data_IF_523158825837
#
_entry.id   IF_523158825837
#
_cell.length_a   1.000
_cell.length_b   1.000
_cell.length_c   1.000
_cell.angle_alpha   90.00
_cell.angle_beta   90.00
_cell.angle_gamma   90.00
#
_symmetry.space_group_name_H-M   'P 1'
#
loop_
_entity.id
_entity.type
_entity.pdbx_description
1 polymer ?
#
# COMPACT_ATOMS: atom_id res chain seq x y z
N UNK A 1 39.33 10.72 -51.73
CA UNK A 1 38.42 10.00 -50.80
C UNK A 1 38.64 9.43 -49.55
N UNK A 2 40.22 9.30 -49.39
CA UNK A 2 41.30 9.30 -48.26
C UNK A 2 41.01 10.54 -47.02
N UNK A 3 41.24 11.22 -47.57
CA UNK A 3 41.43 12.74 -46.69
C UNK A 3 40.12 13.03 -46.37
N UNK A 4 38.84 13.01 -47.16
CA UNK A 4 37.54 13.09 -46.73
C UNK A 4 37.12 12.06 -45.36
N UNK A 5 37.51 10.83 -45.55
CA UNK A 5 37.63 10.10 -44.51
C UNK A 5 37.75 9.87 -43.84
N UNK A 6 39.23 10.02 -43.70
CA UNK A 6 40.02 10.46 -42.32
C UNK A 6 39.60 12.03 -41.21
N UNK A 7 38.71 12.97 -42.13
CA UNK A 7 38.29 14.09 -41.55
C UNK A 7 37.33 13.86 -40.56
N UNK A 8 35.86 12.65 -41.34
CA UNK A 8 35.19 12.03 -40.63
C UNK A 8 35.16 11.23 -39.90
N UNK A 9 36.03 10.44 -39.82
CA UNK A 9 36.47 9.48 -38.58
C UNK A 9 36.82 10.54 -37.26
N UNK A 10 38.27 11.58 -37.94
CA UNK A 10 38.07 12.53 -36.23
C UNK A 10 36.86 13.35 -36.19
N UNK A 11 36.15 13.99 -36.59
CA UNK A 11 34.49 14.54 -35.92
C UNK A 11 33.82 13.57 -35.42
N UNK A 12 33.35 12.25 -35.55
CA UNK A 12 33.23 10.99 -35.05
C UNK A 12 33.74 11.09 -33.85
N UNK A 13 34.98 10.82 -33.75
CA UNK A 13 35.80 10.30 -32.41
C UNK A 13 35.53 11.62 -31.46
N UNK A 14 35.40 13.40 -31.69
CA UNK A 14 35.33 14.31 -30.69
C UNK A 14 34.20 14.52 -30.61
N UNK A 15 33.27 13.87 -31.33
CA UNK A 15 31.44 13.55 -31.15
C UNK A 15 31.26 12.81 -29.85
N UNK A 16 31.95 11.17 -30.00
CA UNK A 16 31.90 10.18 -28.67
C UNK A 16 32.48 11.10 -27.79
N UNK A 17 33.83 11.84 -27.52
CA UNK A 17 34.63 12.22 -26.49
C UNK A 17 33.36 13.44 -25.62
N UNK A 18 32.49 13.81 -26.33
CA UNK A 18 31.97 15.20 -26.03
C UNK A 18 30.80 14.01 -25.27
N UNK A 19 29.95 13.41 -25.98
CA UNK A 19 28.68 12.25 -25.36
C UNK A 19 29.84 11.82 -24.03
N UNK A 20 30.39 11.62 -24.17
CA UNK A 20 31.01 10.39 -22.69
C UNK A 20 31.24 11.66 -21.87
N UNK A 21 31.79 12.96 -21.93
CA UNK A 21 31.81 13.68 -21.38
C UNK A 21 30.28 14.32 -20.52
N UNK A 22 29.54 14.42 -21.03
CA UNK A 22 28.15 14.94 -20.69
C UNK A 22 27.26 13.43 -20.07
N UNK A 23 27.68 12.56 -20.19
CA UNK A 23 27.38 11.62 -19.74
C UNK A 23 27.83 11.15 -18.09
N UNK A 24 29.12 11.36 -18.38
CA UNK A 24 29.55 11.03 -16.59
C UNK A 24 29.36 12.53 -16.03
N UNK A 25 29.44 13.61 -16.53
CA UNK A 25 28.91 14.43 -15.69
C UNK A 25 26.97 14.63 -15.20
N UNK A 26 26.31 13.96 -16.04
CA UNK A 26 24.74 13.65 -15.84
C UNK A 26 25.05 12.83 -14.00
N UNK A 27 25.84 11.72 -14.59
CA UNK A 27 26.28 10.66 -13.27
C UNK A 27 26.59 11.30 -12.18
N UNK A 28 27.39 11.68 -12.39
CA UNK A 28 28.59 12.86 -10.84
C UNK A 28 27.20 13.78 -10.27
N UNK A 29 26.48 14.32 -11.18
CA UNK A 29 25.23 15.42 -10.86
C UNK A 29 24.12 14.37 -9.97
N UNK A 30 23.66 13.10 -10.48
CA UNK A 30 22.90 12.31 -9.52
C UNK A 30 23.81 11.94 -8.66
N UNK A 31 24.65 11.46 -8.47
CA UNK A 31 25.52 11.25 -7.06
C UNK A 31 25.25 12.29 -6.12
N UNK A 32 25.81 13.45 -6.46
CA UNK A 32 25.96 14.59 -5.82
C UNK A 32 24.14 14.90 -5.19
N UNK A 33 23.25 14.57 -5.62
CA UNK A 33 21.83 14.68 -5.03
C UNK A 33 21.46 13.92 -4.10
N UNK A 34 22.03 12.56 -3.78
CA UNK A 34 21.82 11.42 -2.59
C UNK A 34 23.35 11.79 -1.51
N UNK A 35 22.92 12.91 -0.69
CA UNK A 35 23.72 13.19 0.60
C UNK A 35 22.02 14.54 1.17
N UNK A 36 20.87 14.60 1.32
CA UNK A 36 20.25 15.01 2.51
C UNK A 36 20.90 13.54 3.91
N UNK A 37 21.71 13.67 4.62
CA UNK A 37 21.90 12.94 6.19
C UNK A 37 20.82 14.05 6.47
N UNK A 38 19.53 13.92 6.75
CA UNK A 38 18.77 14.23 7.52
C UNK A 38 19.18 14.14 9.25
N UNK A 39 19.81 14.82 9.74
CA UNK A 39 20.16 14.78 10.78
C UNK A 39 18.98 14.37 11.82
N UNK A 40 18.46 13.72 12.29
CA UNK A 40 17.36 13.70 13.13
C UNK A 40 17.50 14.26 14.14
N UNK A 41 16.46 15.12 14.41
CA UNK A 41 16.36 15.91 15.16
C UNK A 41 16.47 14.73 16.53
N UNK A 42 17.82 15.12 17.36
CA UNK A 42 17.93 14.67 18.60
C UNK A 42 16.90 14.81 19.49
N UNK A 43 16.17 14.13 19.69
CA UNK A 43 15.03 15.00 20.62
C UNK A 43 15.53 14.73 22.18
N UNK A 44 16.28 15.95 22.43
CA UNK A 44 16.94 16.60 24.04
C UNK A 44 16.08 16.65 24.58
N UNK A 45 15.18 15.57 25.24
CA UNK A 45 14.40 15.52 26.26
C UNK A 45 14.64 16.25 27.49
N UNK A 46 14.05 17.38 27.51
CA UNK A 46 13.99 18.25 28.76
C UNK A 46 13.88 18.05 29.70
N UNK A 47 14.69 17.77 31.02
CA UNK A 47 14.19 16.81 32.05
C UNK A 47 12.44 17.21 32.84
N UNK A 48 12.31 18.37 32.47
CA UNK A 48 10.98 18.80 33.03
C UNK A 48 9.65 18.73 32.62
N UNK A 49 9.31 17.64 31.85
CA UNK A 49 7.77 17.27 31.90
C UNK A 49 7.07 16.67 32.42
N UNK A 50 5.85 17.41 32.72
CA UNK A 50 4.56 17.06 33.93
C UNK A 50 4.15 15.57 33.52
N UNK A 51 4.25 14.99 34.92
CA UNK A 51 3.97 13.37 34.55
C UNK A 51 2.92 13.10 33.70
N UNK A 52 1.85 13.80 33.60
CA UNK A 52 0.41 13.61 32.25
C UNK A 52 1.03 13.84 31.02
N UNK A 53 2.04 14.61 30.88
CA UNK A 53 2.56 14.71 29.45
C UNK A 53 3.52 13.40 29.10
N UNK A 54 3.94 12.80 29.84
CA UNK A 54 4.60 11.67 29.87
C UNK A 54 3.90 10.32 29.55
N UNK A 55 3.06 10.22 30.21
CA UNK A 55 1.92 9.52 29.90
C UNK A 55 0.92 9.46 28.90
N UNK A 56 0.90 10.73 28.19
CA UNK A 56 0.28 11.09 26.90
C UNK A 56 1.15 10.23 25.46
N UNK A 57 2.60 11.07 25.82
CA UNK A 57 3.44 10.77 25.03
C UNK A 57 3.93 9.20 25.03
N UNK A 58 3.80 8.27 25.85
CA UNK A 58 3.74 7.12 25.81
C UNK A 58 2.85 5.73 25.53
N UNK A 59 1.82 6.71 25.25
CA UNK A 59 0.47 6.49 24.90
C UNK A 59 0.34 6.75 23.00
N UNK A 60 0.96 8.03 22.70
CA UNK A 60 1.15 7.98 21.65
C UNK A 60 2.32 7.35 20.53
N UNK A 61 3.20 7.06 21.58
CA UNK A 61 4.24 5.83 21.03
C UNK A 61 3.96 4.38 20.81
N UNK A 62 2.60 4.71 21.80
CA UNK A 62 2.09 2.63 20.96
C UNK A 62 1.24 2.98 19.53
N UNK A 63 0.93 3.90 19.12
CA UNK A 63 0.21 4.42 18.13
C UNK A 63 0.92 4.65 17.08
N UNK A 64 2.44 5.17 17.17
CA UNK A 64 3.13 5.57 16.08
C UNK A 64 3.23 4.09 14.81
N UNK A 65 2.40 4.09 14.15
CA UNK A 65 2.42 2.81 12.80
C UNK A 65 4.24 2.96 12.82
N UNK A 66 4.14 1.40 12.68
CA UNK A 66 5.81 1.05 12.39
C UNK A 66 6.07 1.58 11.02
N UNK A 67 7.11 2.16 10.59
CA UNK A 67 7.62 2.83 9.54
C UNK A 67 7.50 1.49 8.57
N UNK A 68 7.66 0.21 8.80
CA UNK A 68 7.49 -0.72 7.84
C UNK A 68 5.76 -0.98 7.32
N UNK A 69 4.85 0.10 7.52
CA UNK A 69 3.39 -0.39 7.24
C UNK A 69 3.19 0.94 6.20
N UNK A 70 4.20 1.51 5.89
CA UNK A 70 3.59 2.99 4.92
C UNK A 70 4.12 2.59 3.74
N UNK A 71 5.64 1.51 3.38
CA UNK A 71 6.27 1.38 2.53
C UNK A 71 5.78 0.16 1.59
N UNK A 72 5.92 0.04 0.55
CA UNK A 72 5.74 -1.89 -0.17
C UNK A 72 7.06 -2.61 0.79
N UNK A 73 5.76 -4.09 0.81
CA UNK A 73 6.99 -4.94 1.70
C UNK A 73 7.87 -5.39 0.67
N UNK A 74 7.60 -5.16 -0.54
CA UNK A 74 8.63 -5.76 -1.69
C UNK A 74 9.75 -5.14 -2.22
N UNK A 75 9.56 -3.49 -2.30
CA UNK A 75 10.67 -2.38 -2.15
C UNK A 75 10.43 -1.69 -1.04
N UNK A 76 11.18 -1.95 -0.30
CA UNK A 76 11.14 -1.08 1.06
C UNK A 76 11.69 0.31 0.98
N UNK A 77 12.11 0.58 -0.18
CA UNK A 77 12.28 2.40 -0.95
C UNK A 77 11.34 2.40 -1.03
N UNK A 78 10.08 2.08 -2.06
CA UNK A 78 9.13 3.04 -2.39
C UNK A 78 7.91 2.68 -1.24
N UNK A 79 7.41 3.93 -1.33
CA UNK A 79 6.30 4.19 -0.55
C UNK A 79 4.73 3.09 -1.40
N UNK A 80 4.17 2.76 -0.18
CA UNK A 80 3.03 1.83 -0.71
C UNK A 80 1.89 2.97 -1.18
N UNK A 81 1.33 2.76 -2.27
CA UNK A 81 -0.14 3.20 -2.49
C UNK A 81 -1.87 2.95 -2.05
N UNK A 82 -1.57 1.56 -2.05
CA UNK A 82 -2.76 1.07 -2.25
C UNK A 82 -2.54 -0.16 -1.25
N UNK A 83 -3.79 -0.60 -0.94
CA UNK A 83 -3.72 -1.94 0.27
C UNK A 83 -4.46 -3.11 -0.70
N UNK A 84 -3.83 -4.42 -0.77
CA UNK A 84 -4.43 -5.57 -1.14
C UNK A 84 -5.54 -5.96 -0.19
N UNK A 85 -6.44 -6.01 -0.93
CA UNK A 85 -8.19 -6.58 -0.16
C UNK A 85 -7.96 -7.99 0.46
N UNK A 86 -6.50 -8.41 0.38
CA UNK A 86 -7.01 -9.79 1.11
C UNK A 86 -6.26 -9.72 2.24
N UNK A 87 -4.79 -9.09 2.32
CA UNK A 87 -3.92 -9.39 3.08
C UNK A 87 -3.63 -8.09 3.62
N UNK A 88 -4.62 -6.65 3.48
CA UNK A 88 -4.11 -5.90 3.85
C UNK A 88 -2.92 -4.80 4.06
N UNK A 89 -1.89 -5.69 3.73
CA UNK A 89 -0.74 -4.68 3.24
C UNK A 89 -0.45 -4.08 2.52
N UNK A 90 -0.25 -2.90 2.73
CA UNK A 90 0.04 -1.50 1.68
C UNK A 90 1.10 -1.73 0.43
N UNK A 91 1.35 -1.80 -0.74
CA UNK A 91 1.99 -2.19 -1.98
C UNK A 91 2.27 -0.56 -2.86
N UNK A 92 3.53 -0.55 -3.07
CA UNK A 92 3.72 0.59 -4.83
C UNK A 92 2.80 -0.28 -5.76
N UNK A 93 2.41 1.24 -6.87
CA UNK A 93 2.28 1.30 -8.04
C UNK A 93 2.39 -0.47 -8.71
N UNK A 94 3.50 -0.68 -8.98
CA UNK A 94 4.35 -1.99 -9.38
C UNK A 94 4.15 -3.23 -9.36
N UNK A 95 3.75 -3.09 -7.69
CA UNK A 95 3.18 -4.62 -6.56
C UNK A 95 2.33 -5.27 -6.72
N UNK A 96 0.99 -4.07 -6.76
CA UNK A 96 -0.22 -4.23 -6.90
C UNK A 96 -0.71 -3.89 -8.35
N UNK A 97 -2.09 -5.01 -8.60
CA UNK A 97 -2.98 -5.17 -9.63
C UNK A 97 -4.46 -4.89 -9.63
N UNK A 98 -5.08 -4.11 -10.17
CA UNK A 98 -6.69 -4.09 -9.80
C UNK A 98 -7.30 -5.41 -10.82
N UNK A 99 -8.49 -5.60 -9.88
CA UNK A 99 -9.01 -6.50 -10.51
C UNK A 99 -10.57 -6.33 -10.15
N UNK A 100 -11.55 -6.09 -11.24
CA UNK A 100 -13.15 -5.24 -10.61
C UNK A 100 -12.48 -4.43 -10.11
N UNK A 101 -13.65 -3.88 -8.78
CA UNK A 101 -13.87 -2.78 -8.15
C UNK A 101 -12.50 -2.90 -7.31
N UNK A 102 -11.89 -3.59 -6.99
CA UNK A 102 -10.67 -4.15 -5.52
C UNK A 102 -8.99 -4.23 -6.53
N UNK A 103 -8.28 -4.43 -5.58
CA UNK A 103 -7.02 -4.32 -5.79
C UNK A 103 -5.51 -5.73 -4.78
N UNK A 104 -4.81 -6.26 -5.80
CA UNK A 104 -4.87 -7.49 -5.34
C UNK A 104 -3.19 -7.07 -5.13
N UNK A 105 -2.03 -8.17 -4.40
CA UNK A 105 -0.81 -7.93 -4.81
C UNK A 105 -0.98 -9.35 -5.70
N UNK A 106 0.83 -9.46 -6.27
CA UNK A 106 1.15 -10.62 -6.63
C UNK A 106 0.87 -11.86 -6.15
N UNK A 107 1.03 -12.02 -4.99
CA UNK A 107 0.53 -13.14 -4.25
C UNK A 107 -0.76 -13.95 -4.25
N UNK A 108 -1.87 -12.68 -3.90
CA UNK A 108 -3.49 -13.32 -3.99
C UNK A 108 -3.93 -12.34 -5.50
N UNK A 109 -3.22 -12.08 -6.21
CA UNK A 109 -4.25 -12.04 -7.54
C UNK A 109 -4.46 -13.62 -8.19
N UNK A 110 -3.35 -14.04 -8.36
CA UNK A 110 -3.91 -15.77 -8.61
C UNK A 110 -5.19 -16.09 -7.65
N UNK A 111 -4.66 -16.22 -6.39
CA UNK A 111 -5.85 -16.55 -5.71
C UNK A 111 -7.33 -16.46 -6.19
N UNK A 112 -7.73 -15.04 -5.91
CA UNK A 112 -8.79 -14.66 -6.38
C UNK A 112 -9.50 -14.72 -7.99
N UNK A 113 -8.27 -15.27 -8.88
CA UNK A 113 -8.65 -15.59 -10.30
C UNK A 113 -8.96 -17.27 -10.36
N UNK A 114 -8.86 -17.69 -9.58
CA UNK A 114 -8.67 -19.34 -9.41
C UNK A 114 -9.85 -20.34 -8.72
N UNK A 115 -10.35 -19.44 -7.62
CA UNK A 115 -11.32 -19.94 -7.08
C UNK A 115 -12.65 -18.90 -7.76
N UNK A 116 -13.72 -19.73 -7.01
CA UNK A 116 -14.84 -19.16 -6.86
C UNK A 116 -15.18 -18.62 -5.78
N UNK A 117 -15.80 -17.61 -4.98
CA UNK A 117 -16.35 -16.82 -4.15
C UNK A 117 -17.73 -16.60 -3.64
N UNK A 118 -18.23 -17.09 -2.68
CA UNK A 118 -19.15 -16.89 -2.30
C UNK A 118 -19.77 -15.22 -0.83
N UNK A 119 -20.77 -14.83 -0.83
CA UNK A 119 -20.95 -14.22 -0.49
C UNK A 119 -21.25 -14.06 1.31
N UNK A 120 -20.33 -13.82 2.88
CA UNK A 120 -20.97 -14.38 3.44
C UNK A 120 -21.74 -13.49 4.72
N UNK A 121 -21.46 -12.90 4.77
CA UNK A 121 -21.62 -11.75 5.65
C UNK A 121 -22.26 -10.09 4.63
N UNK A 122 -23.25 -9.69 5.13
CA UNK A 122 -23.41 -8.30 4.80
C UNK A 122 -23.81 -7.24 5.68
N UNK A 123 -23.18 -6.80 5.56
CA UNK A 123 -23.22 -5.15 6.53
C UNK A 123 -23.92 -3.64 6.17
N UNK A 124 -25.19 -3.41 6.67
CA UNK A 124 -25.52 -1.83 6.16
C UNK A 124 -24.93 -1.09 6.93
N UNK A 125 -23.74 0.04 6.05
CA UNK A 125 -23.15 0.82 6.79
C UNK A 125 -24.01 2.13 6.86
N UNK A 126 -23.97 2.64 8.31
CA UNK A 126 -24.34 4.11 8.74
C UNK A 126 -23.59 5.03 8.91
N UNK A 127 -23.66 6.54 8.76
CA UNK A 127 -22.84 7.43 9.43
C UNK A 127 -23.17 7.42 10.98
N UNK A 128 -24.51 6.87 11.57
CA UNK A 128 -24.75 7.16 13.27
C UNK A 128 -23.60 5.65 13.46
N UNK A 129 -23.07 4.46 12.80
CA UNK A 129 -22.40 3.21 13.74
C UNK A 129 -21.51 3.09 12.47
N UNK A 130 -20.51 3.70 12.79
CA UNK A 130 -19.17 3.55 12.23
C UNK A 130 -18.58 2.60 12.58
N UNK A 131 -18.96 2.39 13.52
CA UNK A 131 -17.77 1.10 14.75
C UNK A 131 -18.39 -0.14 14.39
N UNK A 132 -19.60 -0.71 13.51
CA UNK A 132 -20.00 -1.96 13.20
C UNK A 132 -18.52 -2.25 11.82
N UNK A 133 -18.69 -1.24 10.66
CA UNK A 133 -17.69 -1.33 9.89
C UNK A 133 -15.90 -1.35 10.22
N UNK A 134 -15.46 -0.81 11.28
CA UNK A 134 -14.71 -1.06 11.57
C UNK A 134 -14.16 -2.72 12.43
N UNK A 135 -14.89 -2.98 12.83
CA UNK A 135 -15.06 -4.24 13.70
C UNK A 135 -15.10 -5.08 12.41
N UNK A 136 -15.51 -4.96 11.41
CA UNK A 136 -15.57 -6.47 9.90
C UNK A 136 -14.33 -6.19 9.83
N UNK A 137 -13.62 -5.21 9.64
CA UNK A 137 -12.47 -4.86 8.84
C UNK A 137 -11.52 -6.15 10.07
N UNK A 138 -11.61 -5.69 11.42
CA UNK A 138 -10.54 -6.39 11.96
C UNK A 138 -10.72 -7.75 12.06
N UNK A 139 -11.94 -8.08 12.12
CA UNK A 139 -12.10 -10.04 12.57
C UNK A 139 -11.93 -9.87 10.78
N UNK A 140 -12.13 -9.50 9.62
CA UNK A 140 -11.42 -10.02 8.56
C UNK A 140 -9.88 -10.55 8.59
N UNK A 141 -9.28 -9.21 8.92
CA UNK A 141 -7.76 -9.18 9.25
C UNK A 141 -7.48 -10.58 9.97
N UNK A 142 -7.58 -10.70 11.45
CA UNK A 142 -7.88 -11.39 12.20
C UNK A 142 -7.83 -13.00 11.39
N UNK A 143 -9.31 -12.97 10.84
CA UNK A 143 -9.14 -14.38 9.77
C UNK A 143 -8.00 -14.59 9.21
N UNK A 144 -7.53 -13.87 8.40
CA UNK A 144 -6.18 -13.80 7.02
C UNK A 144 -5.14 -14.36 8.65
N UNK A 145 -4.44 -13.27 9.14
CA UNK A 145 -3.21 -13.43 10.48
C UNK A 145 -3.11 -14.61 11.10
N UNK A 146 -4.41 -15.41 12.05
CA UNK A 146 -4.87 -16.02 12.96
C UNK A 146 -4.87 -17.03 12.58
N UNK A 147 -5.89 -17.46 11.18
CA UNK A 147 -5.98 -18.61 10.30
C UNK A 147 -5.81 -19.07 9.03
N UNK A 148 -5.11 -18.10 8.59
CA UNK A 148 -4.66 -18.28 6.77
C UNK A 148 -5.60 -18.47 6.51
N UNK A 149 -7.33 -17.84 6.46
CA UNK A 149 -8.55 -17.84 5.32
C UNK A 149 -8.23 -16.75 4.79
N UNK A 150 -8.24 -16.60 3.46
CA UNK A 150 -7.78 -15.51 2.84
C UNK A 150 -9.86 -14.80 2.43
N UNK A 151 -10.05 -13.60 3.06
CA UNK A 151 -11.60 -12.80 3.10
C UNK A 151 -11.37 -11.79 2.12
N UNK A 152 -12.15 -10.88 1.18
CA UNK A 152 -11.94 -9.62 0.93
C UNK A 152 -13.68 -9.25 1.65
N UNK A 153 -13.42 -7.96 1.50
CA UNK A 153 -15.05 -7.08 1.67
C UNK A 153 -15.35 -6.27 0.25
N UNK A 154 -15.83 -6.05 -0.54
CA UNK A 154 -16.59 -5.33 -1.93
C UNK A 154 -17.51 -4.12 -1.15
N UNK A 155 -17.65 -3.15 -1.37
CA UNK A 155 -18.67 -1.65 -1.43
C UNK A 155 -19.44 -1.81 -2.25
N UNK A 156 -20.57 -2.36 -2.02
CA UNK A 156 -21.99 -1.93 -2.66
C UNK A 156 -22.71 -1.26 -2.27
N UNK A 157 -23.07 -0.45 -3.07
CA UNK A 157 -23.96 1.07 -3.36
C UNK A 157 -25.37 0.74 -3.67
N UNK A 158 -26.83 1.03 -3.01
CA UNK A 158 -28.20 1.28 -3.77
C UNK A 158 -28.90 2.02 -3.16
N UNK A 159 -29.19 3.10 -4.48
CA UNK A 159 -29.67 4.18 -4.62
C UNK A 159 -31.66 3.99 -4.21
N UNK A 160 -31.86 4.50 -2.82
CA UNK A 160 -33.46 4.69 -2.67
C UNK A 160 -33.86 5.90 -3.25
N UNK A 161 -34.61 5.69 -4.57
CA UNK A 161 -35.25 6.72 -5.36
C UNK A 161 -36.20 7.67 -4.75
N UNK A 162 -37.28 6.62 -3.70
CA UNK A 162 -38.24 6.89 -2.71
C UNK A 162 -37.89 8.22 -1.64
N UNK A 163 -36.65 7.78 -1.45
CA UNK A 163 -36.72 8.33 -0.02
C UNK A 163 -35.47 9.58 -0.01
N UNK A 164 -34.80 9.40 -1.58
CA UNK A 164 -34.08 10.07 -2.01
C UNK A 164 -32.46 10.32 -1.22
N UNK A 165 -31.59 8.91 -0.57
CA UNK A 165 -30.65 8.78 -0.41
C UNK A 165 -30.00 7.45 -1.33
N UNK A 166 -28.67 7.68 -0.35
CA UNK A 166 -27.84 6.06 -1.09
C UNK A 166 -27.25 5.15 0.12
N UNK A 167 -27.50 4.04 -0.10
CA UNK A 167 -27.14 2.92 1.13
C UNK A 167 -26.31 2.48 0.65
N UNK A 168 -25.46 2.32 1.88
CA UNK A 168 -23.98 1.53 1.76
C UNK A 168 -24.20 -0.02 2.14
N UNK A 169 -23.63 -0.62 1.51
CA UNK A 169 -23.53 -2.30 2.27
C UNK A 169 -21.77 -2.80 1.91
N UNK A 170 -21.30 -3.29 3.26
CA UNK A 170 -20.03 -3.99 3.10
C UNK A 170 -20.19 -5.21 3.12
N UNK A 171 -19.48 -5.95 2.36
CA UNK A 171 -20.00 -7.57 1.73
C UNK A 171 -19.01 -8.38 1.73
N UNK A 172 -18.92 -9.02 2.78
CA UNK A 172 -17.80 -10.36 2.81
C UNK A 172 -18.06 -11.40 1.95
N UNK A 173 -16.74 -11.87 1.59
CA UNK A 173 -16.52 -12.94 0.78
C UNK A 173 -15.55 -13.86 1.27
N UNK A 174 -15.76 -15.38 1.15
CA UNK A 174 -14.70 -16.11 1.28
C UNK A 174 -14.85 -17.01 0.17
N UNK A 175 -13.98 -18.08 -0.03
CA UNK A 175 -13.78 -19.32 -0.60
C UNK A 175 -14.82 -20.40 -0.19
N UNK A 176 -15.78 -20.87 -0.96
CA UNK A 176 -16.85 -21.85 -0.54
C UNK A 176 -16.40 -22.65 0.67
N UNK A 177 -15.35 -23.43 0.90
CA UNK A 177 -15.36 -24.13 1.64
C UNK A 177 -14.74 -23.52 2.95
N UNK A 178 -15.09 -22.75 3.36
CA UNK A 178 -14.37 -21.90 4.22
C UNK A 178 -15.74 -21.03 5.02
N UNK A 179 -16.74 -20.81 4.23
CA UNK A 179 -17.62 -20.03 4.20
C UNK A 179 -18.61 -20.21 5.60
N UNK A 180 -18.79 -21.12 6.36
CA UNK A 180 -19.11 -21.54 7.92
C UNK A 180 -17.97 -20.86 8.80
N UNK A 181 -17.08 -21.49 8.96
CA UNK A 181 -15.92 -20.76 9.64
C UNK A 181 -16.09 -19.13 9.43
N UNK A 182 -16.01 -18.25 8.28
CA UNK A 182 -15.77 -17.02 8.42
C UNK A 182 -17.05 -16.41 9.00
N UNK A 183 -18.45 -17.04 8.67
CA UNK A 183 -19.58 -16.75 9.40
C UNK A 183 -19.56 -16.79 10.83
N UNK A 184 -19.26 -18.20 11.27
CA UNK A 184 -19.16 -18.16 13.00
C UNK A 184 -17.96 -17.01 13.43
N UNK A 185 -17.02 -16.62 12.56
CA UNK A 185 -16.13 -15.39 13.20
C UNK A 185 -16.46 -13.53 13.15
N UNK A 186 -17.74 -13.45 12.32
CA UNK A 186 -17.89 -12.44 11.87
C UNK A 186 -19.62 -11.78 12.63
N UNK A 187 -19.92 -13.19 13.39
CA UNK A 187 -20.98 -12.72 14.70
C UNK A 187 -20.89 -12.51 15.89
#
# INVERSE_FOLDING_TARGET
>A
MEQTALVLISIMNLLLVIILGVLGFLIYRLFQQKLPTQKQPETTADPNYHPDIMIRMKEMEKLKPKRSDLFCPNHPDEPGETTCAICDRLFCKACIRPFKTLHFCKEHLPLIMKNDWEEVFTLKTSTHDPEEGVRLYDAKKRLFEDKNIPTYVETHYKINVDQDYIETYLVVYSIPENTEIVRENLQ
#
